data_IF_216525937191
#
_entry.id   IF_216525937191
#
_cell.length_a   1.000
_cell.length_b   1.000
_cell.length_c   1.000
_cell.angle_alpha   90.00
_cell.angle_beta   90.00
_cell.angle_gamma   90.00
#
_symmetry.space_group_name_H-M   'P 1'
#
loop_
_entity.id
_entity.type
_entity.pdbx_description
1 polymer ?
#
# COMPACT_ATOMS: atom_id res chain seq x y z
N UNK A 1 11.70 52.49 11.02
CA UNK A 1 10.78 51.33 11.08
C UNK A 1 10.88 50.18 10.51
N UNK A 2 11.43 49.24 11.60
CA UNK A 2 12.28 47.94 11.10
C UNK A 2 11.09 47.13 10.75
N UNK A 3 10.88 46.85 9.18
CA UNK A 3 10.00 45.67 9.34
C UNK A 3 10.14 44.36 9.56
N UNK A 4 10.26 44.24 10.74
CA UNK A 4 9.94 42.83 11.06
C UNK A 4 9.16 41.89 9.92
N UNK A 5 9.43 41.71 8.79
CA UNK A 5 9.36 40.36 8.21
C UNK A 5 9.58 38.97 8.92
N UNK A 6 8.98 38.33 9.84
CA UNK A 6 9.06 36.82 10.45
C UNK A 6 9.09 36.19 9.01
N UNK A 7 9.48 35.40 8.24
CA UNK A 7 9.71 34.72 7.51
C UNK A 7 8.75 33.72 8.34
N UNK A 8 7.41 33.19 8.04
CA UNK A 8 7.16 31.44 8.38
C UNK A 8 8.31 30.90 7.98
N UNK A 9 8.39 30.20 8.99
CA UNK A 9 9.64 28.81 8.44
C UNK A 9 9.05 28.12 8.45
N UNK A 10 9.51 27.78 6.57
CA UNK A 10 9.13 26.58 5.51
C UNK A 10 9.91 25.43 6.00
N UNK A 11 9.25 24.69 5.44
CA UNK A 11 9.90 23.11 5.44
C UNK A 11 9.53 23.10 4.00
N UNK A 12 10.89 22.26 3.22
CA UNK A 12 10.48 22.16 1.94
C UNK A 12 11.20 20.36 1.58
N UNK A 13 10.74 19.54 0.91
CA UNK A 13 10.45 18.22 1.06
C UNK A 13 10.51 18.10 -0.77
N UNK A 14 11.42 17.30 -0.99
CA UNK A 14 11.72 16.77 -2.81
C UNK A 14 11.37 15.57 -2.72
N UNK A 15 10.50 15.07 -3.71
CA UNK A 15 10.71 13.42 -4.06
C UNK A 15 10.92 13.33 -4.95
N UNK A 16 11.66 12.32 -5.90
CA UNK A 16 11.93 12.42 -7.08
C UNK A 16 11.79 10.76 -7.34
N UNK A 17 11.58 10.98 -8.66
CA UNK A 17 10.86 9.66 -9.19
C UNK A 17 10.68 9.38 -10.63
N UNK A 18 10.21 8.66 -11.62
CA UNK A 18 9.80 8.43 -12.90
C UNK A 18 8.19 7.54 -12.69
N UNK A 19 7.98 8.60 -14.21
CA UNK A 19 6.57 7.51 -14.65
C UNK A 19 6.87 6.34 -15.36
N UNK A 20 6.27 5.46 -15.12
CA UNK A 20 6.19 3.34 -15.98
C UNK A 20 5.49 3.32 -16.85
N UNK A 21 5.85 2.61 -17.86
CA UNK A 21 6.87 2.32 -18.03
C UNK A 21 8.06 3.18 -19.31
N UNK A 22 9.32 3.41 -19.06
CA UNK A 22 9.98 3.91 -19.73
C UNK A 22 9.94 4.00 -20.95
N UNK A 23 8.83 3.51 -21.45
CA UNK A 23 8.79 3.33 -23.09
C UNK A 23 8.09 4.33 -23.96
N UNK A 24 7.04 5.00 -22.93
CA UNK A 24 5.98 5.90 -22.67
C UNK A 24 7.05 7.75 -22.41
N UNK A 25 6.90 8.57 -22.98
CA UNK A 25 7.98 9.53 -22.88
C UNK A 25 6.35 10.36 -21.70
N UNK A 26 6.45 11.13 -21.12
CA UNK A 26 5.05 11.82 -21.07
C UNK A 26 5.72 13.07 -20.11
N UNK A 27 5.21 14.38 -20.12
CA UNK A 27 5.17 15.64 -20.24
C UNK A 27 4.19 16.51 -19.90
N UNK A 28 4.00 17.00 -19.28
CA UNK A 28 2.47 17.91 -18.33
C UNK A 28 3.48 19.23 -17.68
N UNK A 29 2.15 20.05 -17.71
CA UNK A 29 2.34 21.25 -17.34
C UNK A 29 2.53 21.06 -15.61
N UNK A 30 3.14 22.37 -15.22
CA UNK A 30 3.22 21.95 -13.39
C UNK A 30 1.94 21.98 -12.97
N UNK A 31 1.73 21.51 -12.61
CA UNK A 31 0.45 21.15 -11.39
C UNK A 31 0.45 21.85 -9.99
N UNK A 32 0.03 22.42 -9.31
CA UNK A 32 0.04 23.12 -7.82
C UNK A 32 -1.15 23.32 -7.20
N UNK A 33 -1.00 22.95 -6.07
CA UNK A 33 -2.37 23.01 -5.16
C UNK A 33 -2.05 23.29 -3.53
N UNK A 34 -3.10 23.38 -2.82
CA UNK A 34 -2.88 23.02 -1.33
C UNK A 34 -3.49 21.87 -0.83
N UNK A 35 -2.76 21.45 -0.01
CA UNK A 35 -3.02 20.12 0.76
C UNK A 35 -2.99 20.02 1.88
N UNK A 36 -4.38 19.52 2.47
CA UNK A 36 -4.04 19.48 4.17
C UNK A 36 -5.16 18.48 4.27
N UNK A 37 -4.73 17.79 5.46
CA UNK A 37 -4.91 16.87 6.04
C UNK A 37 -5.40 16.74 7.25
N UNK A 38 -6.64 17.37 7.94
CA UNK A 38 -6.94 17.32 9.62
C UNK A 38 -6.36 16.21 10.43
N UNK A 39 -6.56 14.84 9.83
CA UNK A 39 -6.42 13.66 10.64
C UNK A 39 -5.05 13.31 11.01
N UNK A 40 -4.54 13.90 10.13
CA UNK A 40 -2.80 13.67 10.14
C UNK A 40 -1.81 15.08 10.96
N UNK A 41 -2.90 15.91 10.74
CA UNK A 41 -2.15 17.29 10.87
C UNK A 41 -1.38 18.35 10.00
N UNK A 42 -1.33 17.35 8.85
CA UNK A 42 -0.30 17.69 7.98
C UNK A 42 -1.08 19.13 6.45
N UNK A 43 -0.38 20.16 6.68
CA UNK A 43 -1.11 21.19 5.88
C UNK A 43 0.50 21.69 5.33
N UNK A 44 0.07 22.01 3.51
CA UNK A 44 1.05 22.47 3.02
C UNK A 44 0.69 22.82 1.37
N UNK A 45 1.95 23.05 0.55
CA UNK A 45 1.79 22.97 -0.88
C UNK A 45 2.34 21.64 -1.56
N UNK A 46 1.30 21.13 -2.45
CA UNK A 46 2.03 20.16 -3.64
C UNK A 46 2.07 20.77 -4.49
N UNK A 47 3.72 20.96 -5.28
CA UNK A 47 3.85 21.08 -6.93
C UNK A 47 4.57 19.97 -7.25
N UNK A 48 3.24 19.47 -8.27
CA UNK A 48 3.87 18.43 -9.12
C UNK A 48 4.88 18.44 -10.50
N UNK A 49 5.66 17.98 -11.00
CA UNK A 49 6.82 18.33 -12.30
C UNK A 49 6.99 17.31 -12.95
N UNK A 50 6.14 17.01 -14.16
CA UNK A 50 6.88 15.66 -15.15
C UNK A 50 7.17 16.08 -16.11
N UNK A 51 8.48 15.70 -16.36
CA UNK A 51 8.76 16.25 -17.93
C UNK A 51 9.80 14.77 -18.12
N UNK A 52 9.58 14.53 -19.71
CA UNK A 52 10.31 13.22 -19.96
C UNK A 52 10.26 11.84 -19.25
N UNK A 53 8.85 11.93 -18.84
CA UNK A 53 8.76 10.63 -17.60
C UNK A 53 9.85 10.86 -15.76
N UNK A 54 10.60 12.34 -16.05
CA UNK A 54 11.06 11.94 -14.41
C UNK A 54 9.94 12.94 -14.08
N UNK A 55 9.94 12.66 -12.74
CA UNK A 55 8.77 13.45 -11.71
C UNK A 55 10.01 13.77 -10.71
N UNK A 56 9.31 15.48 -9.98
CA UNK A 56 9.69 16.05 -9.39
C UNK A 56 8.38 16.37 -8.49
N UNK A 57 8.27 15.97 -7.26
CA UNK A 57 7.20 16.22 -6.13
C UNK A 57 7.70 16.83 -4.91
N UNK A 58 7.46 18.15 -4.98
CA UNK A 58 7.69 19.59 -3.85
C UNK A 58 6.77 19.71 -2.89
N UNK A 59 6.93 19.21 -2.03
CA UNK A 59 5.98 19.16 -0.94
C UNK A 59 6.72 20.77 0.24
N UNK A 60 5.93 21.77 0.46
CA UNK A 60 6.29 22.67 1.10
C UNK A 60 4.98 22.87 2.40
N UNK A 61 5.65 22.60 3.77
CA UNK A 61 4.55 22.58 4.76
C UNK A 61 5.18 23.75 5.66
N UNK A 62 4.71 23.88 6.75
CA UNK A 62 4.67 24.87 7.99
C UNK A 62 5.36 24.20 9.04
N UNK A 63 5.24 23.23 9.09
CA UNK A 63 5.40 22.15 10.13
C UNK A 63 6.61 20.91 9.81
N UNK A 64 7.75 20.70 10.47
CA UNK A 64 8.77 19.04 10.15
C UNK A 64 8.05 18.11 9.90
N UNK A 65 8.46 17.47 9.32
CA UNK A 65 7.49 16.58 9.16
C UNK A 65 9.19 15.36 9.18
N UNK A 66 8.62 14.39 10.60
CA UNK A 66 9.67 13.08 10.80
C UNK A 66 9.17 12.13 10.27
N UNK A 67 8.08 11.39 9.78
CA UNK A 67 7.69 10.51 9.45
C UNK A 67 7.54 10.63 7.75
N UNK A 68 8.90 10.91 6.99
CA UNK A 68 8.72 10.73 5.64
C UNK A 68 8.53 9.76 4.66
N UNK A 69 8.28 8.41 5.21
CA UNK A 69 7.28 7.33 4.80
C UNK A 69 5.71 7.91 4.67
N UNK A 70 5.30 9.11 5.25
CA UNK A 70 3.85 9.00 5.51
C UNK A 70 3.62 10.04 4.60
N UNK A 71 5.13 10.88 4.67
CA UNK A 71 4.91 12.01 3.42
C UNK A 71 4.73 11.72 2.17
N UNK A 72 5.61 10.88 2.16
CA UNK A 72 6.05 9.92 0.74
C UNK A 72 4.66 8.90 -0.02
N UNK A 73 3.82 8.67 1.51
CA UNK A 73 2.44 8.09 0.83
C UNK A 73 1.36 9.31 0.44
N UNK A 74 1.00 10.30 0.78
CA UNK A 74 0.69 11.30 0.47
C UNK A 74 0.93 12.10 -0.87
N UNK A 75 2.46 12.19 -1.26
CA UNK A 75 2.91 12.89 -2.12
C UNK A 75 2.47 12.03 -3.34
N UNK A 76 2.46 10.72 -3.15
CA UNK A 76 2.41 10.04 -4.32
C UNK A 76 1.22 9.42 -5.07
N UNK A 77 0.59 9.58 -3.74
CA UNK A 77 -1.45 9.39 -3.88
C UNK A 77 -1.85 10.60 -4.73
N UNK A 78 -1.02 11.94 -4.07
CA UNK A 78 -2.06 13.04 -5.29
C UNK A 78 -1.56 12.99 -6.72
N UNK A 79 -0.15 12.74 -6.51
CA UNK A 79 0.12 12.57 -8.23
C UNK A 79 0.09 11.84 -8.78
N UNK A 80 -0.30 10.83 -8.63
CA UNK A 80 -0.81 9.42 -8.94
C UNK A 80 -2.15 10.03 -9.65
N UNK A 81 -3.12 10.94 -9.23
CA UNK A 81 -4.36 11.24 -10.02
C UNK A 81 -4.20 11.86 -11.63
N UNK A 82 -2.69 12.47 -11.16
CA UNK A 82 -2.39 12.99 -12.66
C UNK A 82 -1.95 12.12 -13.83
N UNK A 83 -1.16 11.29 -13.45
CA UNK A 83 -0.63 10.08 -13.96
C UNK A 83 -1.77 9.67 -14.70
N UNK A 84 -3.00 8.61 -13.83
CA UNK A 84 -3.98 8.03 -14.14
C UNK A 84 -4.76 8.47 -14.99
N UNK A 85 -4.92 9.76 -14.87
CA UNK A 85 -6.02 10.65 -15.77
C UNK A 85 -5.05 10.44 -16.77
N UNK A 86 -3.76 10.62 -17.19
CA UNK A 86 -3.19 10.57 -18.36
C UNK A 86 -2.79 9.27 -19.26
N UNK A 87 -2.83 8.03 -18.36
CA UNK A 87 -3.46 7.10 -18.08
C UNK A 87 -4.49 6.98 -19.45
N UNK A 88 -5.47 7.16 -18.53
CA UNK A 88 -6.45 7.08 -19.19
C UNK A 88 -6.99 7.49 -20.41
N UNK A 89 -6.60 9.16 -20.50
CA UNK A 89 -6.75 9.71 -21.47
C UNK A 89 -6.22 9.67 -23.05
N UNK A 90 -4.81 8.55 -22.54
CA UNK A 90 -3.75 7.77 -23.79
C UNK A 90 -3.97 6.68 -24.09
N UNK A 91 -4.92 5.59 -23.67
CA UNK A 91 -5.29 4.09 -23.04
C UNK A 91 -3.82 3.76 -22.79
N UNK A 92 -3.40 4.29 -21.84
CA UNK A 92 -1.84 3.43 -21.57
C UNK A 92 -1.76 3.48 -19.73
N UNK A 93 -1.26 2.14 -19.52
CA UNK A 93 -0.85 1.71 -18.20
C UNK A 93 0.36 2.44 -17.78
N UNK A 94 -0.13 3.76 -17.13
CA UNK A 94 0.93 4.07 -16.50
C UNK A 94 1.17 4.06 -14.67
N UNK A 95 2.40 3.84 -14.06
CA UNK A 95 2.66 4.10 -12.95
C UNK A 95 3.73 4.97 -12.18
N UNK A 96 3.41 5.62 -10.87
CA UNK A 96 4.19 6.43 -10.72
C UNK A 96 5.64 5.70 -9.46
N UNK A 97 6.66 5.88 -9.90
CA UNK A 97 7.84 5.01 -8.67
C UNK A 97 8.90 6.55 -8.04
N UNK A 98 8.19 6.63 -6.92
CA UNK A 98 9.24 7.65 -5.90
C UNK A 98 10.24 6.92 -5.51
N UNK A 99 11.09 7.08 -6.08
CA UNK A 99 13.19 6.50 -5.69
C UNK A 99 13.64 6.72 -4.29
N UNK A 100 13.49 8.57 -4.39
CA UNK A 100 14.00 8.86 -3.34
C UNK A 100 13.15 10.75 -2.57
N UNK A 101 13.46 10.70 -1.38
CA UNK A 101 13.13 12.21 -0.75
C UNK A 101 15.18 13.11 -0.46
N UNK A 102 14.87 14.38 -0.45
CA UNK A 102 15.50 14.74 -0.34
C UNK A 102 14.76 15.96 0.66
N UNK A 103 15.60 16.68 1.67
CA UNK A 103 15.05 18.00 2.64
C UNK A 103 16.07 18.68 2.93
N UNK A 104 15.77 19.62 3.94
CA UNK A 104 16.69 21.11 4.30
C UNK A 104 17.97 20.79 3.55
N UNK A 105 17.42 21.29 2.07
CA UNK A 105 18.76 22.29 1.71
C UNK A 105 19.55 21.12 1.01
N UNK A 106 19.15 19.29 1.32
CA UNK A 106 19.76 18.20 1.05
C UNK A 106 20.74 17.90 1.80
N UNK A 107 20.61 18.18 3.07
CA UNK A 107 21.08 17.51 4.18
C UNK A 107 21.01 16.30 4.40
N UNK A 108 19.74 16.08 4.07
CA UNK A 108 18.77 15.15 4.31
C UNK A 108 18.25 14.38 2.76
N UNK A 109 18.89 12.79 2.90
CA UNK A 109 18.22 11.82 2.40
C UNK A 109 17.28 10.92 2.82
N UNK A 110 16.52 9.89 2.17
CA UNK A 110 16.04 8.74 2.19
C UNK A 110 15.13 8.08 1.17
N UNK A 111 16.21 7.28 0.68
CA UNK A 111 15.66 6.44 -0.43
C UNK A 111 14.91 5.36 -0.38
N UNK A 112 13.75 5.13 -1.46
CA UNK A 112 12.61 4.24 -1.35
C UNK A 112 12.89 3.20 -2.69
N UNK A 113 13.31 2.00 -2.03
CA UNK A 113 12.90 1.03 -3.05
C UNK A 113 11.52 0.72 -3.47
N UNK A 114 11.88 -0.12 -5.10
CA UNK A 114 10.85 -1.71 -4.96
C UNK A 114 10.49 -2.24 -3.90
N UNK A 115 11.11 -2.55 -3.14
CA UNK A 115 10.86 -3.37 -2.07
C UNK A 115 9.23 -3.13 -1.35
N UNK A 116 9.03 -3.81 -0.22
CA UNK A 116 8.14 -3.58 0.73
C UNK A 116 8.75 -3.82 2.21
N UNK A 117 9.18 -3.06 2.65
CA UNK A 117 10.19 -3.56 3.90
C UNK A 117 9.68 -4.12 5.01
N UNK A 118 8.04 -4.00 4.99
CA UNK A 118 7.18 -4.68 5.80
C UNK A 118 7.67 -6.20 6.03
N UNK A 119 7.39 -6.53 4.84
CA UNK A 119 7.12 -7.89 4.13
C UNK A 119 8.09 -8.80 3.61
N UNK A 120 9.98 -7.80 3.43
CA UNK A 120 10.67 -8.39 2.77
C UNK A 120 11.22 -9.57 3.81
N UNK A 121 11.51 -10.69 3.37
CA UNK A 121 12.17 -11.70 3.72
C UNK A 121 11.41 -12.18 4.48
N UNK A 122 9.44 -11.99 5.52
CA UNK A 122 8.93 -12.76 6.07
C UNK A 122 8.54 -13.56 5.26
N UNK A 123 8.01 -14.47 4.61
CA UNK A 123 7.95 -15.64 4.31
C UNK A 123 9.07 -16.55 4.80
N UNK A 124 10.29 -16.66 4.50
CA UNK A 124 11.70 -17.09 4.64
C UNK A 124 11.74 -17.03 6.14
N UNK A 125 11.23 -16.22 6.96
CA UNK A 125 11.00 -16.34 8.75
C UNK A 125 9.97 -17.29 8.84
N UNK A 126 8.99 -17.46 8.32
CA UNK A 126 8.57 -18.62 8.82
C UNK A 126 8.24 -19.93 8.24
N UNK A 127 9.44 -20.27 7.63
CA UNK A 127 10.04 -21.85 7.42
C UNK A 127 9.64 -21.92 5.74
N UNK A 128 9.31 -20.25 4.92
CA UNK A 128 8.25 -21.12 3.81
C UNK A 128 9.54 -20.35 2.89
N UNK A 129 9.61 -21.50 1.65
CA UNK A 129 10.25 -21.36 0.94
C UNK A 129 9.67 -20.63 -0.81
N UNK A 130 10.50 -20.66 -1.52
CA UNK A 130 9.95 -20.07 -2.90
C UNK A 130 9.16 -21.54 -3.31
N UNK A 131 9.74 -22.65 -3.51
CA UNK A 131 9.45 -23.77 -4.06
C UNK A 131 7.83 -24.25 -3.30
N UNK A 132 7.95 -23.70 -1.76
CA UNK A 132 6.55 -24.18 -1.19
C UNK A 132 5.74 -23.53 -2.06
N UNK A 133 5.71 -21.85 -1.97
CA UNK A 133 4.84 -21.23 -2.89
C UNK A 133 4.18 -21.69 -3.70
N UNK A 134 4.86 -22.14 -4.97
CA UNK A 134 4.66 -22.75 -6.19
C UNK A 134 4.24 -23.78 -6.11
N UNK A 135 4.57 -24.86 -4.85
CA UNK A 135 3.99 -26.04 -5.19
C UNK A 135 2.59 -25.93 -4.69
N UNK A 136 2.08 -25.07 -4.05
CA UNK A 136 0.57 -24.55 -3.14
C UNK A 136 0.11 -23.83 -4.33
N UNK A 137 0.94 -22.93 -5.06
CA UNK A 137 0.11 -22.22 -6.18
C UNK A 137 -0.45 -23.00 -7.00
N UNK A 138 0.30 -23.85 -7.44
CA UNK A 138 0.17 -25.05 -8.99
C UNK A 138 -0.95 -26.08 -8.98
N UNK A 139 -0.90 -26.47 -7.21
CA UNK A 139 -2.20 -26.94 -7.13
C UNK A 139 -3.00 -26.99 -7.87
N UNK A 140 -3.64 -26.63 -9.20
CA UNK A 140 -4.61 -26.42 -9.89
C UNK A 140 -5.99 -25.95 -9.19
N UNK A 141 -6.47 -26.26 -8.10
CA UNK A 141 -7.19 -26.24 -7.36
C UNK A 141 -7.46 -25.08 -6.58
N UNK A 142 -6.38 -24.30 -6.58
CA UNK A 142 -6.07 -22.94 -5.49
C UNK A 142 -6.54 -21.69 -5.46
N UNK A 143 -7.22 -21.46 -7.15
CA UNK A 143 -6.93 -20.07 -7.39
C UNK A 143 -7.38 -18.82 -6.19
N UNK A 144 -7.47 -19.54 -5.14
CA UNK A 144 -8.05 -18.62 -4.15
C UNK A 144 -6.51 -17.93 -3.60
N UNK A 145 -5.42 -18.84 -3.59
CA UNK A 145 -3.98 -18.18 -2.85
C UNK A 145 -3.51 -17.61 -4.00
N UNK A 146 -3.90 -17.35 -5.19
CA UNK A 146 -3.09 -17.10 -6.27
C UNK A 146 -3.82 -15.39 -6.11
N UNK A 147 -5.00 -15.46 -6.11
CA UNK A 147 -5.87 -14.11 -6.34
C UNK A 147 -5.34 -13.52 -4.94
N UNK A 148 -4.77 -14.10 -3.97
CA UNK A 148 -4.58 -13.47 -2.75
C UNK A 148 -3.23 -13.23 -2.26
N UNK A 149 -2.37 -13.92 -3.37
CA UNK A 149 -0.84 -13.18 -3.77
C UNK A 149 -0.90 -11.85 -4.51
N UNK A 150 -1.94 -12.15 -5.63
CA UNK A 150 -2.08 -10.89 -6.60
C UNK A 150 -2.71 -9.79 -5.88
N UNK A 151 -3.67 -9.50 -4.74
CA UNK A 151 -3.83 -8.75 -3.93
C UNK A 151 -3.05 -8.35 -3.10
N UNK A 152 -2.58 -8.92 -2.38
CA UNK A 152 -0.83 -8.71 -1.04
C UNK A 152 -0.10 -8.16 -2.28
N UNK A 153 0.29 -8.35 -3.90
CA UNK A 153 1.15 -7.85 -4.38
C UNK A 153 0.67 -6.30 -5.08
N UNK A 154 -0.29 -5.60 -4.98
CA UNK A 154 -1.49 -5.01 -5.43
C UNK A 154 -1.01 -3.89 -4.18
N UNK A 155 -1.50 -4.37 -2.70
CA UNK A 155 -0.92 -3.72 -1.74
C UNK A 155 -0.12 -2.63 -1.11
N UNK A 156 1.36 -3.55 -1.61
CA UNK A 156 2.51 -3.34 -1.81
C UNK A 156 3.27 -2.54 -2.17
N UNK A 157 1.98 -1.98 -3.38
CA UNK A 157 2.19 -1.19 -4.41
C UNK A 157 1.44 0.28 -4.15
N UNK A 158 0.48 0.28 -3.52
CA UNK A 158 -0.50 1.38 -3.33
C UNK A 158 -0.79 1.77 -1.76
N UNK A 159 -0.27 2.82 -1.44
CA UNK A 159 -0.21 2.65 0.17
C UNK A 159 -2.13 3.26 0.62
N UNK A 160 -2.57 4.28 -0.53
CA UNK A 160 -3.82 4.31 -0.28
C UNK A 160 -4.91 3.20 -0.28
N UNK A 161 -4.78 2.14 -1.29
CA UNK A 161 -5.35 1.50 -1.22
C UNK A 161 -5.24 -0.34 -0.57
N UNK A 162 -3.89 0.08 0.01
CA UNK A 162 -3.06 -1.20 1.12
C UNK A 162 -4.43 -1.83 1.72
N UNK A 163 -5.44 -0.67 2.64
CA UNK A 163 -6.22 -1.76 3.41
C UNK A 163 -7.06 -2.64 2.75
N UNK A 164 -7.77 -2.09 1.46
CA UNK A 164 -8.45 -2.93 0.55
C UNK A 164 -8.04 -3.74 -0.16
N UNK A 165 -6.68 -3.47 -0.74
CA UNK A 165 -6.26 -5.32 -1.68
C UNK A 165 -5.74 -6.33 -0.41
N UNK A 166 -5.53 -5.60 1.00
CA UNK A 166 -5.15 -6.48 2.11
C UNK A 166 -6.59 -7.12 2.52
N UNK A 167 -7.75 -6.61 2.50
CA UNK A 167 -8.53 -7.06 2.86
C UNK A 167 -9.08 -8.06 1.81
N UNK A 168 -8.94 -7.88 1.09
CA UNK A 168 -9.52 -8.71 -0.18
C UNK A 168 -8.76 -10.29 -0.57
N UNK A 169 -7.20 -9.93 -0.29
CA UNK A 169 -6.81 -11.17 -0.37
C UNK A 169 -7.11 -12.01 0.65
N UNK A 170 -7.60 -11.50 2.20
CA UNK A 170 -8.21 -12.58 2.55
C UNK A 170 -9.56 -13.05 2.81
N UNK A 171 -10.18 -12.27 1.87
CA UNK A 171 -11.45 -12.84 1.69
C UNK A 171 -11.59 -13.86 0.46
N UNK A 172 -10.22 -13.91 -0.19
CA UNK A 172 -9.83 -14.52 -1.21
C UNK A 172 -9.68 -16.10 -0.38
N UNK A 173 -9.01 -16.12 0.70
CA UNK A 173 -8.62 -17.66 1.17
C UNK A 173 -9.84 -17.50 2.21
N UNK A 174 -10.17 -16.53 2.87
CA UNK A 174 -11.78 -17.40 3.40
C UNK A 174 -13.11 -17.77 1.94
N UNK A 175 -12.77 -17.68 0.87
CA UNK A 175 -13.63 -17.92 -0.36
C UNK A 175 -13.02 -19.86 -0.38
N UNK A 176 -11.90 -20.00 -0.13
CA UNK A 176 -11.61 -21.27 -0.32
C UNK A 176 -12.05 -22.04 1.04
N UNK A 177 -12.29 -21.39 2.24
CA UNK A 177 -12.87 -22.14 3.54
C UNK A 177 -14.49 -22.17 2.95
N UNK A 178 -14.83 -21.51 2.89
CA UNK A 178 -16.79 -21.28 2.20
C UNK A 178 -16.23 -22.46 1.35
N UNK A 179 -15.55 -22.64 0.08
CA UNK A 179 -15.63 -23.89 -0.65
C UNK A 179 -15.69 -24.76 0.26
N UNK A 180 -14.62 -25.55 0.39
CA UNK A 180 -14.11 -26.32 1.05
C UNK A 180 -14.95 -27.32 1.91
N UNK A 181 -15.56 -26.24 2.80
CA UNK A 181 -16.34 -26.36 3.90
C UNK A 181 -17.63 -26.45 3.75
N UNK A 182 -18.43 -26.24 2.52
CA UNK A 182 -20.03 -26.42 1.95
C UNK A 182 -20.58 -25.10 2.97
N UNK A 183 -19.41 -23.60 2.98
CA UNK A 183 -20.37 -22.61 4.46
C UNK A 183 -21.27 -21.88 3.45
N UNK A 184 -21.99 -21.75 4.59
CA UNK A 184 -23.38 -20.86 3.58
C UNK A 184 -22.87 -19.17 4.02
N UNK A 185 -22.87 -19.28 5.24
CA UNK A 185 -22.87 -17.79 5.89
C UNK A 185 -21.64 -17.06 5.61
N UNK A 186 -21.00 -15.99 5.63
CA UNK A 186 -20.12 -15.32 5.58
C UNK A 186 -19.14 -15.29 7.31
N UNK A 187 -20.35 -15.42 8.40
CA UNK A 187 -19.60 -14.71 9.51
C UNK A 187 -19.27 -16.38 9.68
N UNK A 188 -19.52 -17.69 9.07
CA UNK A 188 -19.25 -18.98 9.77
C UNK A 188 -17.79 -19.34 8.85
N UNK A 189 -17.71 -18.71 7.53
CA UNK A 189 -16.44 -19.10 7.20
C UNK A 189 -15.22 -17.96 7.22
N UNK A 190 -15.37 -16.89 7.92
CA UNK A 190 -14.19 -16.07 8.83
C UNK A 190 -14.08 -16.60 9.82
N UNK A 191 -14.38 -17.55 10.63
CA UNK A 191 -14.77 -18.23 12.34
C UNK A 191 -14.05 -19.37 11.72
N UNK A 192 -14.54 -19.89 10.78
CA UNK A 192 -13.46 -20.87 10.33
C UNK A 192 -11.81 -20.71 9.58
N UNK A 193 -12.07 -19.75 8.84
CA UNK A 193 -10.60 -19.27 8.31
C UNK A 193 -9.83 -18.91 9.53
N UNK A 194 -10.16 -18.43 10.63
CA UNK A 194 -9.82 -17.98 11.36
C UNK A 194 -9.14 -19.18 12.73
N UNK A 195 -9.99 -19.85 12.90
CA UNK A 195 -9.71 -21.33 14.04
C UNK A 195 -8.92 -22.40 12.88
N UNK A 196 -8.73 -22.45 11.38
CA UNK A 196 -7.89 -23.04 11.01
C UNK A 196 -6.31 -22.40 10.73
N UNK A 197 -6.38 -21.25 11.12
CA UNK A 197 -5.03 -20.55 10.64
C UNK A 197 -4.75 -19.75 12.11
N UNK A 198 -5.64 -20.16 12.78
CA UNK A 198 -4.83 -19.74 14.19
C UNK A 198 -4.77 -18.32 13.89
N UNK A 199 -5.50 -16.93 14.07
CA UNK A 199 -5.62 -16.10 14.33
C UNK A 199 -6.91 -15.23 14.52
N UNK A 200 -6.71 -14.08 15.23
CA UNK A 200 -8.06 -13.06 15.86
C UNK A 200 -8.57 -12.89 15.08
N UNK A 201 -9.68 -12.02 15.59
CA UNK A 201 -10.92 -11.62 14.82
C UNK A 201 -10.24 -10.10 14.41
N UNK A 202 -9.69 -9.56 15.31
CA UNK A 202 -9.41 -8.16 15.63
C UNK A 202 -8.04 -7.67 14.81
N UNK A 203 -7.59 -8.40 14.37
CA UNK A 203 -6.64 -8.61 12.61
C UNK A 203 -7.13 -7.80 11.82
N UNK A 204 -8.55 -9.04 11.16
CA UNK A 204 -9.04 -8.54 10.04
C UNK A 204 -9.77 -7.19 10.53
N UNK A 205 -10.73 -6.70 11.88
CA UNK A 205 -11.28 -5.85 12.26
C UNK A 205 -10.30 -4.38 11.94
N UNK A 206 -9.34 -4.79 12.10
CA UNK A 206 -8.27 -4.00 12.00
C UNK A 206 -7.65 -3.23 10.51
N UNK A 207 -8.12 -4.38 9.37
CA UNK A 207 -8.18 -4.05 8.42
C UNK A 207 -9.05 -3.75 7.55
N UNK A 208 -9.97 -4.04 8.10
CA UNK A 208 -11.24 -3.91 7.23
C UNK A 208 -11.48 -2.55 7.48
N UNK A 209 -11.25 -1.54 8.69
CA UNK A 209 -11.28 -0.15 8.75
C UNK A 209 -11.04 0.81 8.03
N UNK A 210 -9.96 -0.21 7.18
CA UNK A 210 -8.89 0.92 5.78
C UNK A 210 -9.23 -0.08 4.66
N UNK A 211 -10.48 -0.46 4.47
CA UNK A 211 -10.95 -1.15 3.09
C UNK A 211 -12.64 -0.76 2.66
N UNK A 212 -13.21 -0.79 4.18
CA UNK A 212 -14.30 -0.47 3.50
C UNK A 212 -14.86 0.43 3.07
N UNK A 213 -14.58 1.88 3.25
CA UNK A 213 -14.69 3.08 2.77
C UNK A 213 -14.13 2.65 1.28
N UNK A 214 -12.94 2.56 0.69
CA UNK A 214 -12.41 2.22 -0.66
C UNK A 214 -13.47 1.67 -1.49
N UNK A 215 -14.04 0.04 -0.54
CA UNK A 215 -14.73 -0.94 -1.22
C UNK A 215 -15.92 -0.58 -1.62
N UNK A 216 -16.51 0.62 -0.89
CA UNK A 216 -18.07 1.22 -1.40
C UNK A 216 -18.12 2.16 -2.41
N UNK A 217 -16.69 2.80 -2.59
CA UNK A 217 -16.52 3.78 -3.37
C UNK A 217 -16.29 5.11 -2.37
N UNK A 218 -16.78 4.85 -1.28
CA UNK A 218 -16.56 6.58 -0.72
C UNK A 218 -14.92 7.35 -0.64
N UNK A 219 -14.67 7.87 -1.60
CA UNK A 219 -13.64 8.38 -1.30
C UNK A 219 -13.35 9.20 -0.54
N UNK A 220 -14.54 10.15 0.26
CA UNK A 220 -14.60 10.71 0.71
C UNK A 220 -14.19 10.65 2.63
N UNK A 221 -14.11 9.38 2.64
CA UNK A 221 -14.66 8.51 3.90
C UNK A 221 -12.94 7.99 3.80
N UNK A 222 -12.07 7.57 3.22
CA UNK A 222 -10.97 6.90 3.13
C UNK A 222 -10.06 7.81 4.15
N UNK A 223 -9.61 6.77 4.84
CA UNK A 223 -8.60 7.26 6.21
C UNK A 223 -7.50 7.48 5.22
N UNK A 224 -6.55 8.35 5.55
CA UNK A 224 -5.06 8.44 5.75
C UNK A 224 -4.67 7.22 6.47
N UNK A 225 -3.67 6.71 5.54
CA UNK A 225 -2.70 5.86 6.41
C UNK A 225 -1.17 6.19 6.45
N UNK A 226 -0.36 5.97 7.27
CA UNK A 226 0.23 6.29 7.92
C UNK A 226 1.52 5.09 7.95
N UNK A 227 2.70 5.42 7.30
CA UNK A 227 3.68 4.41 7.42
C UNK A 227 3.79 3.35 8.32
N UNK A 228 2.76 3.60 9.42
CA UNK A 228 2.85 2.72 10.78
C UNK A 228 1.69 1.48 10.60
N UNK A 229 0.56 2.16 10.35
CA UNK A 229 -0.27 1.55 9.66
C UNK A 229 -0.53 0.62 8.93
N UNK A 230 0.39 1.36 7.87
CA UNK A 230 0.50 0.38 6.40
C UNK A 230 1.42 -0.65 6.45
N UNK A 231 2.55 -0.88 7.57
CA UNK A 231 3.32 -1.81 7.77
C UNK A 231 2.46 -2.55 8.81
N UNK A 232 1.89 -2.67 9.69
CA UNK A 232 1.00 -3.46 10.52
C UNK A 232 -0.32 -3.78 9.50
N UNK A 233 -0.52 -3.42 8.66
CA UNK A 233 -1.87 -4.01 7.87
C UNK A 233 -1.03 -5.19 6.60
N UNK A 234 0.28 -5.05 6.20
CA UNK A 234 0.54 -5.24 5.09
C UNK A 234 1.25 -6.84 5.71
N UNK A 235 1.91 -6.57 7.19
CA UNK A 235 2.33 -7.61 7.82
C UNK A 235 1.18 -8.79 8.24
N UNK A 236 0.19 -7.80 8.90
CA UNK A 236 -1.11 -9.18 9.64
C UNK A 236 -1.23 -10.04 8.07
N UNK A 237 -1.95 -9.57 7.07
CA UNK A 237 -2.45 -10.20 5.73
C UNK A 237 -1.27 -10.60 5.46
N UNK A 238 0.24 -10.84 5.36
CA UNK A 238 1.11 -11.91 5.14
C UNK A 238 1.46 -12.84 5.93
N UNK A 239 1.20 -12.72 7.14
CA UNK A 239 0.81 -13.72 8.89
C UNK A 239 -0.09 -14.65 7.80
N UNK A 240 -1.17 -14.26 7.78
CA UNK A 240 -2.40 -15.00 7.19
C UNK A 240 -1.41 -15.85 6.05
N UNK A 241 -1.38 -15.27 5.11
CA UNK A 241 -1.17 -15.85 3.91
C UNK A 241 0.13 -17.01 4.22
N UNK A 242 0.98 -16.55 5.01
CA UNK A 242 2.24 -17.60 4.98
C UNK A 242 1.18 -19.17 5.85
N UNK A 243 0.62 -18.63 7.14
CA UNK A 243 -0.13 -19.52 7.89
C UNK A 243 -1.25 -20.28 6.83
N UNK A 244 -1.69 -20.01 5.96
CA UNK A 244 -2.69 -20.78 4.77
C UNK A 244 -1.57 -21.56 4.26
N UNK A 245 -0.31 -20.88 3.33
CA UNK A 245 0.70 -21.89 2.67
C UNK A 245 1.55 -23.39 4.03
N UNK A 246 1.55 -22.89 4.82
CA UNK A 246 1.78 -23.72 5.47
C UNK A 246 0.70 -24.84 5.80
N UNK A 247 -0.62 -24.29 5.93
CA UNK A 247 -1.93 -25.22 6.22
C UNK A 247 -1.76 -25.75 5.21
N UNK A 248 -1.77 -25.41 4.13
CA UNK A 248 -2.02 -26.24 2.23
C UNK A 248 -0.81 -27.45 2.44
N UNK A 249 0.35 -27.10 3.21
CA UNK A 249 1.56 -27.82 2.61
C UNK A 249 1.38 -29.14 3.75
N UNK A 250 0.73 -29.02 4.42
CA UNK A 250 0.44 -30.07 5.78
C UNK A 250 -0.60 -30.78 5.26
N UNK A 251 -1.22 -30.67 4.08
CA UNK A 251 -2.17 -31.44 3.50
C UNK A 251 -3.79 -31.03 4.10
N UNK A 252 -4.12 -29.40 4.37
CA UNK A 252 -4.83 -28.78 5.30
C UNK A 252 -5.37 -29.37 6.24
N UNK A 253 -4.30 -29.33 7.07
CA UNK A 253 -4.26 -29.47 8.15
C UNK A 253 -3.69 -28.36 9.38
N UNK A 254 -4.24 -28.40 10.45
CA UNK A 254 -3.34 -27.03 11.25
C UNK A 254 -2.20 -27.23 11.69
N UNK A 255 -1.37 -25.96 10.88
CA UNK A 255 -0.26 -25.90 11.38
C UNK A 255 0.18 -26.35 13.18
N UNK A 256 0.69 -27.13 13.54
CA UNK A 256 1.28 -27.94 14.57
C UNK A 256 2.43 -26.50 15.20
N UNK A 257 1.67 -25.85 16.06
CA UNK A 257 2.27 -24.53 16.97
C UNK A 257 3.65 -24.96 17.01
#
# INVERSE_FOLDING_TARGET
>A
MSSNTNSEKTYNYLFIGQVLPNTTQITLKDHDYVFEDDKLGIKGRILVTIKSSHVIIQFVGDVPLEDIGTLRNIVYDNARILIEATGFYIGSILSLNITHAIWENGSHLALFTSDAPAVKGFPESQGITIDDLFAVTYDLSDTYLQQSLSDMTRAMQSAIDTGFYCYRALEALRHYFKSAYNLQKDGVSWEKLRAELNFSREAIDYIKQFADAVRHGDARSVPSVTSQERTKILQTTASVICRYVLYAKNGYKQPID
#
